data_IF_501450874805
#
_entry.id   IF_501450874805
#
_cell.length_a   1.000
_cell.length_b   1.000
_cell.length_c   1.000
_cell.angle_alpha   90.00
_cell.angle_beta   90.00
_cell.angle_gamma   90.00
#
_symmetry.space_group_name_H-M   'P 1'
#
loop_
_entity.id
_entity.type
_entity.pdbx_description
1 polymer ?
#
# COMPACT_ATOMS: atom_id res chain seq x y z
N UNK A 1 21.72 22.34 -20.88
CA UNK A 1 20.68 22.24 -22.05
C UNK A 1 19.28 21.70 -20.95
N UNK A 2 18.07 22.53 -20.26
CA UNK A 2 17.33 21.61 -20.10
C UNK A 2 16.39 21.13 -21.03
N UNK A 3 15.78 19.94 -20.61
CA UNK A 3 14.42 18.76 -21.36
C UNK A 3 13.29 20.00 -21.56
N UNK A 4 12.54 19.36 -22.78
CA UNK A 4 11.65 20.27 -23.22
C UNK A 4 10.38 19.58 -22.48
N UNK A 5 9.62 20.75 -21.90
CA UNK A 5 8.42 20.34 -21.12
C UNK A 5 7.16 19.50 -21.86
N UNK A 6 7.18 18.26 -21.34
CA UNK A 6 6.54 17.22 -21.17
C UNK A 6 4.83 17.88 -21.21
N UNK A 7 3.74 17.19 -22.63
CA UNK A 7 3.00 17.54 -22.33
C UNK A 7 1.75 17.33 -21.31
N UNK A 8 1.04 17.68 -20.65
CA UNK A 8 0.41 17.63 -19.41
C UNK A 8 -0.47 15.63 -19.97
N UNK A 9 -0.97 15.89 -20.58
CA UNK A 9 -1.55 14.54 -21.44
C UNK A 9 -0.75 13.51 -21.75
N UNK A 10 1.04 13.91 -21.66
CA UNK A 10 1.02 12.42 -21.89
C UNK A 10 1.77 12.60 -19.97
N UNK A 11 1.48 12.97 -19.45
CA UNK A 11 1.54 12.90 -17.69
C UNK A 11 0.78 12.47 -17.33
N UNK A 12 -0.77 12.86 -18.08
CA UNK A 12 -1.81 12.07 -17.28
C UNK A 12 -2.09 10.56 -17.41
N UNK A 13 -1.18 9.98 -18.79
CA UNK A 13 -1.63 9.12 -19.57
C UNK A 13 -0.03 7.79 -18.58
N UNK A 14 0.76 8.53 -18.09
CA UNK A 14 1.81 8.12 -17.50
C UNK A 14 1.07 7.61 -15.79
N UNK A 15 0.47 8.49 -15.26
CA UNK A 15 0.27 8.47 -13.84
C UNK A 15 -1.07 7.57 -14.21
N UNK A 16 -2.21 7.48 -15.46
CA UNK A 16 -2.74 6.30 -15.05
C UNK A 16 -2.28 5.19 -15.54
N UNK A 17 -1.03 4.36 -15.91
CA UNK A 17 -1.14 3.27 -16.35
C UNK A 17 0.16 2.93 -14.88
N UNK A 18 0.51 3.95 -14.44
CA UNK A 18 1.74 3.86 -13.12
C UNK A 18 0.63 2.64 -12.08
N UNK A 19 2.11 1.11 -11.87
CA UNK A 19 1.40 0.25 -10.75
C UNK A 19 2.71 0.78 -9.89
N UNK A 20 1.84 0.92 -8.45
CA UNK A 20 2.23 1.61 -7.65
C UNK A 20 2.13 0.59 -6.47
N UNK A 21 3.13 -0.81 -5.68
CA UNK A 21 3.20 -1.35 -4.68
C UNK A 21 3.52 -0.63 -3.48
N UNK A 22 2.74 -0.94 -2.17
CA UNK A 22 3.38 -0.50 -0.97
C UNK A 22 3.46 -1.52 0.44
N UNK A 23 4.17 -1.64 0.99
CA UNK A 23 3.90 -2.30 2.34
C UNK A 23 4.22 -1.72 3.48
N UNK A 24 3.56 -1.54 4.27
CA UNK A 24 3.05 -0.74 5.68
C UNK A 24 2.99 -1.76 7.03
N UNK A 25 3.83 -1.62 7.77
CA UNK A 25 3.94 -2.33 9.21
C UNK A 25 2.73 -1.53 10.18
N UNK A 26 2.11 -1.86 10.72
CA UNK A 26 0.89 -1.72 11.40
C UNK A 26 1.08 -2.22 13.07
N UNK A 27 0.43 -1.58 13.95
CA UNK A 27 0.46 -2.62 15.13
C UNK A 27 -1.12 -2.19 15.39
N UNK A 28 -1.92 -3.37 15.92
CA UNK A 28 -3.22 -3.67 16.01
C UNK A 28 -3.19 -3.08 17.59
N UNK A 29 -4.30 -2.05 17.77
CA UNK A 29 -4.38 -1.13 18.86
C UNK A 29 -4.83 -2.20 20.05
N UNK A 30 -5.33 -3.06 19.87
CA UNK A 30 -5.34 -4.42 21.17
C UNK A 30 -3.99 -4.87 21.33
N UNK A 31 -2.93 -4.97 20.80
CA UNK A 31 -1.87 -4.86 20.98
C UNK A 31 -0.73 -3.86 20.84
N UNK A 32 -1.25 -3.06 21.57
CA UNK A 32 -0.21 -1.47 21.28
C UNK A 32 0.19 -1.93 23.07
N UNK A 33 -0.89 -1.99 23.86
CA UNK A 33 -0.22 -1.73 25.32
C UNK A 33 -0.09 -3.36 25.98
N UNK A 34 0.23 -4.32 25.32
CA UNK A 34 0.93 -5.69 25.41
C UNK A 34 2.70 -5.05 25.51
N UNK A 35 3.42 -6.40 26.51
CA UNK A 35 4.50 -5.93 26.57
C UNK A 35 5.34 -5.75 25.20
N UNK A 36 6.82 -5.17 24.72
CA UNK A 36 7.33 -5.07 24.08
C UNK A 36 8.12 -6.31 23.20
N UNK A 37 7.93 -7.16 23.66
CA UNK A 37 8.06 -8.65 23.25
C UNK A 37 7.43 -9.41 22.99
N UNK A 38 5.98 -8.89 23.26
CA UNK A 38 5.21 -10.01 22.86
C UNK A 38 4.02 -8.23 21.91
N UNK A 39 4.58 -7.48 21.19
CA UNK A 39 3.88 -6.42 20.55
C UNK A 39 3.93 -6.91 18.49
N UNK A 40 3.07 -7.92 18.50
CA UNK A 40 2.93 -8.74 17.46
C UNK A 40 2.56 -7.11 16.14
N UNK A 41 3.41 -7.18 15.00
CA UNK A 41 3.09 -6.47 14.27
C UNK A 41 2.37 -7.11 12.92
N UNK A 42 1.13 -7.02 12.22
CA UNK A 42 0.71 -7.03 11.10
C UNK A 42 1.20 -6.12 9.68
N UNK A 43 1.19 -6.52 8.45
CA UNK A 43 1.96 -5.93 7.17
C UNK A 43 -0.01 -5.52 6.63
N UNK A 44 0.11 -4.19 6.06
CA UNK A 44 -0.58 -3.96 4.71
C UNK A 44 -0.11 -3.84 3.98
N UNK A 45 -0.51 -4.40 2.52
CA UNK A 45 -0.21 -4.31 0.96
C UNK A 45 -0.87 -3.87 0.22
N UNK A 46 -0.64 -2.83 -0.37
CA UNK A 46 -1.58 -2.41 -1.21
C UNK A 46 -1.22 -2.23 -2.75
N UNK A 47 -1.93 -2.42 -3.55
CA UNK A 47 -1.60 -2.26 -5.27
C UNK A 47 -2.29 -0.94 -5.49
N UNK A 48 -2.27 0.01 -6.40
CA UNK A 48 -2.14 0.92 -6.84
C UNK A 48 -2.47 0.89 -8.49
N UNK A 49 -3.20 0.94 -9.03
CA UNK A 49 -3.38 0.77 -10.51
C UNK A 49 -3.58 2.38 -11.00
N UNK A 50 -2.45 3.24 -11.39
CA UNK A 50 -2.96 4.85 -11.63
C UNK A 50 -3.60 5.49 -9.85
N UNK A 51 -4.39 6.02 -10.01
CA UNK A 51 -4.40 6.82 -8.43
C UNK A 51 -5.32 5.75 -8.08
N UNK A 52 -5.86 4.70 -8.25
CA UNK A 52 -6.43 4.11 -7.44
C UNK A 52 -6.02 2.90 -6.98
N UNK A 53 -7.34 2.18 -6.12
CA UNK A 53 -6.47 1.50 -5.54
C UNK A 53 -7.14 0.41 -5.69
N UNK A 54 -6.12 -1.12 -6.49
CA UNK A 54 -6.81 -2.12 -7.03
C UNK A 54 -6.99 -3.19 -6.16
N UNK A 55 -5.90 -3.79 -5.43
CA UNK A 55 -5.65 -4.68 -4.69
C UNK A 55 -5.39 -4.17 -3.55
N UNK A 56 -6.02 -4.98 -2.16
CA UNK A 56 -5.11 -4.95 -0.67
C UNK A 56 -4.91 -6.15 -0.26
N UNK A 57 -4.25 -6.27 0.69
CA UNK A 57 -4.18 -7.37 1.62
C UNK A 57 -3.71 -7.44 2.65
N UNK A 58 -4.37 -7.80 4.30
CA UNK A 58 -3.64 -7.32 5.83
C UNK A 58 -2.90 -8.82 6.13
N UNK A 59 -1.94 -8.87 6.50
CA UNK A 59 -1.11 -10.45 7.12
C UNK A 59 -1.85 -9.87 8.38
N UNK A 60 -2.33 -10.68 9.23
CA UNK A 60 -2.30 -10.29 10.88
C UNK A 60 -1.31 -11.69 11.28
N UNK A 61 -0.50 -11.39 12.33
CA UNK A 61 0.34 -12.49 12.66
C UNK A 61 -0.47 -13.68 13.76
N UNK A 62 -1.63 -13.53 13.80
CA UNK A 62 -2.38 -14.72 14.43
C UNK A 62 -3.74 -14.99 13.40
N UNK A 63 -4.26 -14.34 12.47
CA UNK A 63 -5.50 -14.63 11.58
C UNK A 63 -4.60 -14.96 10.54
N UNK A 64 -5.65 -15.53 9.67
CA UNK A 64 -5.87 -15.73 8.29
C UNK A 64 -5.38 -14.22 7.63
N UNK A 65 -4.87 -14.34 6.21
CA UNK A 65 -4.89 -12.97 5.60
C UNK A 65 -6.44 -12.55 5.18
N UNK A 66 -6.54 -10.93 4.96
CA UNK A 66 -7.50 -10.56 4.86
C UNK A 66 -6.95 -9.96 3.20
N UNK A 67 -7.59 -10.49 2.51
CA UNK A 67 -7.57 -10.21 0.71
C UNK A 67 -9.02 -9.08 0.30
N UNK A 68 -8.61 -8.25 -0.30
CA UNK A 68 -9.95 -7.44 -0.64
C UNK A 68 -9.66 -6.62 -2.26
N UNK A 69 -10.70 -6.67 -2.87
CA UNK A 69 -10.02 -6.47 -4.50
C UNK A 69 -11.22 -5.99 -4.99
N UNK A 70 -10.71 -4.64 -5.97
CA UNK A 70 -11.84 -3.67 -6.50
C UNK A 70 -12.36 -4.37 -7.75
#
# INVERSE_FOLDING_TARGET
NPAPPVPARQQEIAMNRQQRYFRIPFIRPADQYKDPQNKKKGWWYAHFDGPWIARQMELHPDKQPILLVA
#
